data_IF_843591197858
#
_entry.id   IF_843591197858
#
_cell.length_a   1.000
_cell.length_b   1.000
_cell.length_c   1.000
_cell.angle_alpha   90.00
_cell.angle_beta   90.00
_cell.angle_gamma   90.00
#
_symmetry.space_group_name_H-M   'P 1'
#
loop_
_entity.id
_entity.type
_entity.pdbx_description
1 polymer ?
#
# COMPACT_ATOMS: atom_id res chain seq x y z
N UNK A 1 -25.20 20.06 -10.42
CA UNK A 1 -24.20 20.96 -11.58
C UNK A 1 -23.65 19.72 -12.22
N UNK A 2 -24.01 19.32 -13.13
CA UNK A 2 -23.76 18.20 -14.08
C UNK A 2 -22.12 18.24 -14.80
N UNK A 3 -21.65 18.11 -14.27
CA UNK A 3 -19.91 18.53 -14.46
C UNK A 3 -19.70 18.02 -16.27
N UNK A 4 -19.73 18.37 -17.27
CA UNK A 4 -19.26 17.59 -18.58
C UNK A 4 -17.99 17.78 -18.40
N UNK A 5 -17.08 17.03 -18.42
CA UNK A 5 -15.79 16.95 -18.69
C UNK A 5 -14.90 17.43 -20.18
N UNK A 6 -13.76 17.93 -20.35
CA UNK A 6 -13.77 17.77 -21.60
C UNK A 6 -12.65 17.00 -21.86
N UNK A 7 -12.49 16.81 -23.35
CA UNK A 7 -11.72 15.93 -23.87
C UNK A 7 -10.66 15.42 -23.20
N UNK A 8 -10.00 14.03 -22.94
CA UNK A 8 -9.15 13.37 -22.21
C UNK A 8 -7.75 13.79 -22.69
N UNK A 9 -6.73 13.87 -21.68
CA UNK A 9 -5.57 13.79 -22.00
C UNK A 9 -4.64 13.31 -22.90
N UNK A 10 -3.92 13.47 -24.21
CA UNK A 10 -3.30 12.68 -24.83
C UNK A 10 -2.74 11.32 -23.70
N UNK A 11 -2.14 11.19 -22.72
CA UNK A 11 -1.65 9.59 -21.90
C UNK A 11 -3.00 9.15 -21.84
N UNK A 12 -4.16 9.57 -21.90
CA UNK A 12 -5.38 8.66 -21.33
C UNK A 12 -6.17 8.48 -22.27
N UNK A 13 -5.88 9.52 -23.25
CA UNK A 13 -6.53 9.03 -25.03
C UNK A 13 -6.04 7.93 -25.13
N UNK A 14 -4.38 7.93 -25.62
CA UNK A 14 -3.66 7.47 -26.06
C UNK A 14 -4.04 5.64 -25.03
N UNK A 15 -3.93 5.46 -23.91
CA UNK A 15 -3.85 4.58 -23.09
C UNK A 15 -5.21 3.76 -23.30
N UNK A 16 -6.33 4.81 -23.49
CA UNK A 16 -7.82 4.01 -24.03
C UNK A 16 -7.63 3.53 -25.32
N UNK A 17 -7.57 3.80 -26.01
CA UNK A 17 -7.06 3.62 -28.10
C UNK A 17 -5.96 2.24 -27.48
N UNK A 18 -5.23 2.07 -26.73
CA UNK A 18 -4.30 1.28 -27.50
C UNK A 18 -5.02 -0.27 -25.84
N UNK A 19 -6.05 0.14 -24.86
CA UNK A 19 -6.36 -1.53 -24.61
C UNK A 19 -7.52 -1.46 -25.33
N UNK A 20 -8.67 -0.85 -26.05
CA UNK A 20 -9.62 -0.92 -26.96
C UNK A 20 -9.02 -1.09 -28.19
N UNK A 21 -8.18 -1.65 -28.77
CA UNK A 21 -7.19 -2.17 -29.50
C UNK A 21 -7.04 -3.55 -29.34
N UNK A 22 -5.94 -3.77 -28.20
CA UNK A 22 -6.09 -4.79 -27.27
C UNK A 22 -6.99 -5.84 -27.39
N UNK A 23 -8.43 -5.14 -26.95
CA UNK A 23 -9.48 -5.99 -26.65
C UNK A 23 -10.23 -6.05 -27.70
N UNK A 24 -10.17 -5.97 -29.04
CA UNK A 24 -10.80 -6.15 -30.25
C UNK A 24 -9.82 -6.72 -31.26
N UNK A 25 -8.43 -6.92 -31.48
CA UNK A 25 -7.83 -7.35 -31.73
C UNK A 25 -7.95 -8.54 -31.74
N UNK A 26 -8.12 -9.82 -33.06
CA UNK A 26 -8.06 -11.09 -32.63
C UNK A 26 -7.06 -11.96 -32.02
N UNK A 27 -6.79 -12.94 -31.39
CA UNK A 27 -5.84 -14.20 -30.83
C UNK A 27 -4.98 -14.01 -32.12
N UNK A 28 -3.47 -13.35 -31.97
CA UNK A 28 -2.45 -13.95 -32.94
C UNK A 28 -2.05 -12.65 -33.36
N UNK A 29 -2.63 -11.28 -33.67
CA UNK A 29 -1.86 -9.98 -33.73
C UNK A 29 -1.36 -9.36 -33.08
N UNK A 30 -0.32 -8.72 -33.10
CA UNK A 30 0.29 -7.69 -32.17
C UNK A 30 -0.02 -6.11 -32.19
N UNK A 31 -0.25 -5.73 -31.45
CA UNK A 31 -0.84 -4.26 -31.24
C UNK A 31 0.60 -3.67 -30.51
N UNK A 32 0.46 -2.55 -31.42
CA UNK A 32 1.90 -1.58 -30.96
C UNK A 32 1.41 -0.68 -30.12
N UNK A 33 2.06 -0.07 -29.22
CA UNK A 33 1.79 0.53 -28.03
C UNK A 33 2.73 2.26 -28.29
N UNK A 34 3.56 2.28 -29.75
CA UNK A 34 4.08 3.42 -30.20
C UNK A 34 3.20 5.00 -29.41
N UNK A 35 2.18 5.17 -29.65
CA UNK A 35 1.88 6.11 -29.53
C UNK A 35 1.11 6.49 -27.92
N UNK A 36 0.98 5.91 -27.14
CA UNK A 36 1.42 5.27 -25.57
C UNK A 36 2.49 5.72 -25.33
N UNK A 37 3.75 5.32 -25.92
CA UNK A 37 4.73 5.23 -25.47
C UNK A 37 5.69 6.40 -25.44
N UNK A 38 5.39 7.46 -26.70
CA UNK A 38 5.75 8.36 -27.01
C UNK A 38 4.87 9.41 -26.35
N UNK A 39 4.42 9.36 -25.86
CA UNK A 39 3.31 10.49 -25.15
C UNK A 39 3.85 10.30 -23.36
N UNK A 40 3.80 9.45 -23.35
CA UNK A 40 4.79 8.93 -22.12
C UNK A 40 6.13 9.53 -21.64
N UNK A 41 7.50 9.29 -22.52
CA UNK A 41 8.17 9.96 -23.01
C UNK A 41 8.52 11.78 -23.30
N UNK A 42 7.39 11.73 -23.74
CA UNK A 42 7.63 13.28 -23.45
C UNK A 42 7.16 13.58 -22.64
N UNK A 43 6.52 13.22 -21.44
CA UNK A 43 6.33 13.77 -19.68
C UNK A 43 7.22 13.23 -18.87
N UNK A 44 8.13 12.04 -19.24
CA UNK A 44 9.27 11.57 -18.18
C UNK A 44 10.51 10.74 -19.17
N UNK A 45 11.43 12.26 -19.59
CA UNK A 45 12.37 11.76 -20.32
C UNK A 45 12.85 10.67 -20.10
N UNK A 46 12.96 9.93 -18.95
CA UNK A 46 13.88 8.63 -18.42
C UNK A 46 13.40 7.56 -19.84
N UNK A 47 11.95 7.77 -20.07
CA UNK A 47 11.67 6.97 -20.88
C UNK A 47 11.70 6.90 -22.25
N UNK A 48 12.22 8.23 -22.91
CA UNK A 48 12.63 8.57 -24.56
C UNK A 48 13.97 7.43 -24.78
N UNK A 49 14.42 6.66 -24.07
CA UNK A 49 15.83 5.95 -24.70
C UNK A 49 15.42 4.75 -24.81
N UNK A 50 16.11 3.87 -25.80
CA UNK A 50 15.66 2.95 -25.91
C UNK A 50 16.50 1.68 -24.80
N UNK A 51 17.24 1.93 -23.83
CA UNK A 51 17.64 1.26 -22.90
C UNK A 51 16.78 0.65 -22.62
N UNK A 52 16.57 -0.25 -21.39
CA UNK A 52 15.94 -1.30 -20.48
C UNK A 52 15.57 -0.17 -19.29
N UNK A 53 14.19 -0.63 -18.96
CA UNK A 53 13.65 -0.02 -18.07
C UNK A 53 13.32 -0.51 -16.82
N UNK A 54 12.96 -0.28 -15.60
CA UNK A 54 12.29 -1.22 -14.43
C UNK A 54 10.69 -0.77 -14.95
N UNK A 55 9.77 -2.28 -15.26
CA UNK A 55 8.92 -2.29 -15.26
C UNK A 55 7.43 -1.34 -14.27
N UNK A 56 8.22 -1.80 -13.15
CA UNK A 56 7.13 -1.06 -12.12
C UNK A 56 7.60 0.39 -12.09
N UNK A 57 8.36 1.19 -12.37
CA UNK A 57 8.80 2.74 -12.64
C UNK A 57 8.22 3.00 -13.37
N UNK A 58 7.52 2.92 -14.89
CA UNK A 58 6.79 2.91 -16.50
C UNK A 58 5.43 2.55 -15.57
N UNK A 59 5.02 1.16 -14.63
CA UNK A 59 3.57 1.38 -14.27
C UNK A 59 3.21 2.58 -13.39
N UNK A 60 3.92 2.72 -12.48
CA UNK A 60 3.76 3.81 -11.41
C UNK A 60 3.53 5.46 -12.69
N UNK A 61 4.57 5.53 -12.80
CA UNK A 61 4.44 6.57 -14.10
C UNK A 61 2.87 6.79 -15.02
N UNK A 62 2.78 5.69 -15.76
CA UNK A 62 1.71 5.78 -16.42
C UNK A 62 0.67 5.89 -15.25
N UNK A 63 0.30 4.72 -14.52
CA UNK A 63 -1.08 5.37 -13.26
C UNK A 63 -0.95 6.74 -13.49
N UNK A 64 0.11 7.55 -12.35
CA UNK A 64 0.41 8.91 -11.94
C UNK A 64 -0.16 10.13 -12.78
N UNK A 65 0.16 9.81 -14.20
CA UNK A 65 0.36 10.70 -15.36
C UNK A 65 -1.13 10.83 -15.91
N UNK A 66 -1.80 8.89 -16.03
CA UNK A 66 -3.12 9.10 -16.24
C UNK A 66 -3.79 9.97 -15.09
N UNK A 67 -3.65 9.81 -13.67
CA UNK A 67 -4.28 10.30 -12.85
C UNK A 67 -4.41 11.98 -13.31
N UNK A 68 -2.83 12.35 -13.44
CA UNK A 68 -2.78 14.00 -13.30
C UNK A 68 -3.27 14.55 -14.24
N UNK A 69 -3.57 13.85 -15.59
CA UNK A 69 -4.47 14.74 -16.90
C UNK A 69 -6.01 14.59 -15.96
N UNK A 70 -6.63 13.36 -15.55
CA UNK A 70 -8.16 13.71 -15.36
C UNK A 70 -8.30 14.49 -14.20
N UNK A 71 -7.54 14.93 -13.38
CA UNK A 71 -6.99 15.52 -11.85
C UNK A 71 -7.35 17.09 -12.38
N UNK A 72 -6.29 17.35 -13.74
CA UNK A 72 -6.24 18.28 -14.22
C UNK A 72 -7.51 18.77 -14.90
N UNK A 73 -8.11 17.92 -15.75
CA UNK A 73 -9.14 17.71 -16.68
C UNK A 73 -10.54 18.75 -15.60
N UNK A 74 -10.35 17.45 -13.89
CA UNK A 74 -11.74 17.95 -13.50
C UNK A 74 -11.78 19.25 -12.70
N UNK A 75 -10.16 19.73 -12.85
CA UNK A 75 -9.91 21.04 -11.96
C UNK A 75 -10.46 22.56 -12.72
N UNK A 76 -10.22 22.23 -14.23
CA UNK A 76 -9.99 23.04 -15.43
C UNK A 76 -11.97 23.57 -15.31
N UNK A 77 -12.58 22.03 -15.12
CA UNK A 77 -14.51 22.20 -15.31
C UNK A 77 -14.32 23.00 -14.17
N UNK A 78 -14.25 22.70 -12.94
CA UNK A 78 -14.53 23.41 -11.45
C UNK A 78 -14.08 24.82 -11.61
N UNK A 79 -13.50 25.17 -12.44
CA UNK A 79 -12.72 26.96 -12.63
C UNK A 79 -13.86 27.20 -13.18
N UNK A 80 -14.21 26.75 -15.06
CA UNK A 80 -14.90 27.50 -15.49
C UNK A 80 -16.14 27.28 -15.22
N UNK A 81 -16.75 26.46 -14.05
CA UNK A 81 -18.21 26.18 -13.46
C UNK A 81 -18.16 27.29 -12.51
N UNK A 82 -17.03 27.83 -12.17
CA UNK A 82 -16.82 28.73 -10.90
C UNK A 82 -16.77 30.30 -11.90
N UNK A 83 -16.89 30.67 -13.14
CA UNK A 83 -16.40 31.70 -13.86
C UNK A 83 -15.17 32.08 -13.71
N UNK A 84 -14.13 31.29 -13.69
CA UNK A 84 -13.00 32.06 -13.50
C UNK A 84 -12.65 31.21 -14.97
N UNK A 85 -11.55 32.26 -15.56
CA UNK A 85 -10.42 31.92 -16.41
C UNK A 85 -9.29 31.77 -16.47
N UNK A 86 -8.58 30.77 -16.68
CA UNK A 86 -7.34 30.58 -16.77
C UNK A 86 -6.66 32.09 -17.64
N UNK A 87 -6.97 32.81 -18.07
CA UNK A 87 -5.97 33.37 -19.36
C UNK A 87 -6.50 35.14 -18.82
N UNK A 88 -6.52 34.91 -17.52
CA UNK A 88 -6.36 36.93 -16.74
C UNK A 88 -5.63 36.91 -15.91
N UNK A 89 -4.63 37.44 -16.33
CA UNK A 89 -3.48 37.42 -15.43
C UNK A 89 -3.54 38.70 -14.55
N UNK A 90 -5.00 39.09 -14.27
CA UNK A 90 -5.07 40.56 -13.49
C UNK A 90 -6.66 40.32 -12.57
N UNK A 91 -7.14 39.48 -12.18
CA UNK A 91 -8.01 39.71 -11.41
C UNK A 91 -7.92 38.73 -10.29
N UNK A 92 -8.01 40.05 -9.19
CA UNK A 92 -7.74 38.92 -7.49
C UNK A 92 -8.78 38.16 -7.68
N UNK A 93 -8.92 36.93 -7.61
CA UNK A 93 -9.73 35.96 -7.44
C UNK A 93 -9.78 36.09 -5.86
N UNK A 94 -11.67 36.54 -5.77
CA UNK A 94 -12.12 36.33 -4.48
C UNK A 94 -11.84 35.08 -3.55
N UNK A 95 -11.70 34.89 -2.38
CA UNK A 95 -10.96 34.74 -1.46
C UNK A 95 -12.32 33.22 -1.20
N UNK A 96 -13.70 33.67 -1.32
CA UNK A 96 -14.75 33.25 -0.85
C UNK A 96 -14.95 31.86 -2.64
N UNK A 97 -14.11 32.38 -3.48
CA UNK A 97 -14.17 31.32 -5.16
C UNK A 97 -13.08 30.34 -4.75
N UNK A 98 -12.16 31.03 -4.00
CA UNK A 98 -10.79 29.81 -3.89
C UNK A 98 -11.05 28.96 -2.83
N UNK A 99 -11.63 29.12 -1.91
CA UNK A 99 -12.35 28.49 -0.58
C UNK A 99 -13.35 27.23 -1.31
N UNK A 100 -14.17 27.92 -2.25
CA UNK A 100 -15.17 26.86 -2.87
C UNK A 100 -14.49 26.12 -3.84
N UNK A 101 -13.55 26.48 -4.63
CA UNK A 101 -12.55 25.63 -5.39
C UNK A 101 -12.13 24.58 -4.99
N UNK A 102 -11.01 25.08 -4.02
CA UNK A 102 -10.37 23.96 -2.83
C UNK A 102 -11.16 22.74 -2.34
N UNK A 103 -12.42 23.84 -2.22
CA UNK A 103 -13.93 22.71 -1.03
C UNK A 103 -13.94 21.54 -2.38
N UNK A 104 -14.60 22.35 -3.71
CA UNK A 104 -14.71 21.36 -4.72
C UNK A 104 -14.13 19.91 -5.11
N UNK A 105 -12.35 21.19 -5.35
CA UNK A 105 -11.22 20.18 -5.83
C UNK A 105 -11.06 18.71 -4.68
N UNK A 106 -11.34 19.35 -3.70
CA UNK A 106 -11.21 17.96 -2.54
C UNK A 106 -12.42 17.05 -2.59
N UNK A 107 -13.82 17.08 -3.04
CA UNK A 107 -14.32 16.37 -3.45
C UNK A 107 -14.29 15.45 -4.80
N UNK A 108 -13.79 15.93 -5.65
CA UNK A 108 -13.74 15.64 -6.92
C UNK A 108 -12.18 15.10 -6.86
N UNK A 109 -11.14 14.65 -6.19
CA UNK A 109 -9.62 14.50 -6.32
C UNK A 109 -9.68 12.67 -6.62
N UNK A 110 -10.95 12.20 -6.51
CA UNK A 110 -10.79 10.68 -6.78
C UNK A 110 -10.97 10.46 -7.87
N UNK A 111 -10.13 9.91 -8.55
CA UNK A 111 -10.08 9.58 -10.04
C UNK A 111 -10.33 7.96 -10.03
N UNK A 112 -10.77 7.95 -11.69
CA UNK A 112 -10.95 6.44 -12.08
C UNK A 112 -9.76 5.45 -11.78
N UNK A 113 -8.55 5.71 -12.01
CA UNK A 113 -7.40 5.08 -11.45
C UNK A 113 -7.01 4.74 -9.80
N UNK A 114 -7.94 6.12 -8.85
CA UNK A 114 -8.06 5.66 -7.61
C UNK A 114 -9.06 4.77 -7.20
N UNK A 115 -10.14 5.33 -7.88
CA UNK A 115 -11.40 4.01 -7.71
C UNK A 115 -10.74 2.50 -7.70
N UNK A 116 -10.10 2.04 -9.12
CA UNK A 116 -9.62 1.06 -9.31
C UNK A 116 -7.97 0.25 -8.51
N UNK A 117 -7.41 1.49 -7.77
CA UNK A 117 -6.16 1.03 -8.08
C UNK A 117 -5.75 1.73 -6.16
N UNK A 118 -6.38 2.21 -6.21
CA UNK A 118 -6.34 3.02 -4.70
C UNK A 118 -6.70 2.50 -3.35
N UNK A 119 -5.54 1.98 -2.59
CA UNK A 119 -6.06 1.71 -1.37
C UNK A 119 -5.00 2.63 0.14
N UNK A 120 -5.74 2.20 1.07
CA UNK A 120 -4.96 3.20 2.13
C UNK A 120 -4.50 2.48 2.80
N UNK A 121 -3.38 2.73 3.76
CA UNK A 121 -2.58 2.70 4.92
C UNK A 121 -3.21 3.22 6.03
N UNK A 122 -3.21 2.77 7.80
CA UNK A 122 -2.86 2.97 8.47
C UNK A 122 -1.63 2.94 9.13
N UNK A 123 -0.95 4.13 9.59
CA UNK A 123 0.10 4.36 9.96
C UNK A 123 0.00 4.69 11.24
N UNK A 124 1.21 3.73 12.23
CA UNK A 124 1.17 4.22 13.66
C UNK A 124 2.09 4.18 14.23
N UNK A 125 2.25 5.38 15.05
CA UNK A 125 3.78 5.72 15.72
C UNK A 125 3.44 5.70 17.19
N UNK A 126 4.11 4.97 17.81
CA UNK A 126 3.74 4.89 19.29
C UNK A 126 5.54 5.29 19.79
N UNK A 127 4.98 6.65 20.62
CA UNK A 127 6.56 7.23 20.99
C UNK A 127 6.89 6.69 22.22
N UNK A 128 7.97 6.37 22.58
CA UNK A 128 8.62 5.19 23.89
C UNK A 128 8.95 6.11 24.72
N UNK A 129 8.71 7.92 24.51
CA UNK A 129 9.52 8.57 25.86
C UNK A 129 7.86 8.93 26.74
N UNK A 130 7.02 9.55 25.71
CA UNK A 130 5.58 9.78 26.52
C UNK A 130 4.50 8.50 26.23
N UNK A 131 4.84 7.80 25.50
CA UNK A 131 3.49 7.00 25.09
C UNK A 131 2.39 7.30 24.42
N UNK A 132 2.27 8.29 23.52
CA UNK A 132 1.65 8.96 22.71
C UNK A 132 1.67 8.21 21.60
N UNK A 133 0.12 8.16 21.36
CA UNK A 133 -0.48 7.05 19.83
C UNK A 133 -0.42 8.42 18.73
N UNK A 134 0.37 8.56 17.45
CA UNK A 134 -0.06 9.24 16.44
C UNK A 134 0.22 8.43 15.46
N UNK A 135 -1.57 8.57 14.45
CA UNK A 135 -1.99 8.18 13.60
C UNK A 135 -2.23 8.42 12.32
N UNK A 136 -1.37 7.94 10.39
CA UNK A 136 -1.74 8.02 10.00
C UNK A 136 -2.42 7.80 8.60
N UNK A 137 -3.21 7.97 7.73
CA UNK A 137 -4.03 7.45 6.67
C UNK A 137 -2.87 8.14 5.27
N UNK A 138 -2.31 7.04 4.73
CA UNK A 138 -1.34 6.62 3.84
C UNK A 138 -1.71 6.44 2.21
N UNK A 139 -2.35 7.03 1.19
CA UNK A 139 -2.94 6.76 0.01
C UNK A 139 -1.62 5.58 -0.85
N UNK A 140 -1.94 4.61 -1.13
CA UNK A 140 -1.23 4.18 -1.96
C UNK A 140 -2.10 3.51 -3.37
N UNK A 141 -1.10 3.48 -4.25
CA UNK A 141 -1.47 2.41 -5.32
C UNK A 141 -1.09 0.84 -5.96
N UNK A 142 -0.11 0.99 -5.14
CA UNK A 142 0.59 -0.15 -5.07
C UNK A 142 1.49 -1.19 -3.76
N UNK A 143 1.41 -1.92 -3.69
CA UNK A 143 2.21 -2.60 -2.24
C UNK A 143 3.69 -2.87 -2.64
N UNK A 144 4.78 -1.83 -2.43
CA UNK A 144 6.14 -2.48 -2.64
C UNK A 144 6.57 -3.35 -1.49
N UNK A 145 7.17 -4.38 -1.72
CA UNK A 145 6.99 -5.56 -0.89
C UNK A 145 8.68 -6.26 -0.12
N UNK A 146 9.55 -5.93 0.71
CA UNK A 146 10.67 -6.46 1.13
C UNK A 146 10.83 -8.39 0.96
N UNK A 147 12.12 -8.40 0.05
CA UNK A 147 12.25 -9.83 -0.22
C UNK A 147 13.11 -10.10 0.82
N UNK A 148 13.18 -10.62 1.78
CA UNK A 148 14.50 -11.52 2.28
C UNK A 148 14.48 -12.63 2.05
N UNK A 149 16.71 -12.32 1.72
CA UNK A 149 16.87 -12.92 1.76
C UNK A 149 18.15 -13.95 2.42
N UNK A 150 17.36 -14.91 3.25
CA UNK A 150 17.99 -16.09 4.36
C UNK A 150 19.03 -16.29 3.93
N UNK A 151 19.97 -15.74 4.17
CA UNK A 151 21.27 -16.68 3.72
C UNK A 151 21.72 -16.91 5.20
N UNK A 152 21.84 -18.80 5.52
CA UNK A 152 22.00 -19.29 6.11
C UNK A 152 23.76 -18.90 6.71
N UNK A 153 23.89 -17.83 7.96
CA UNK A 153 25.23 -17.25 8.06
C UNK A 153 25.91 -18.80 8.22
N UNK A 154 27.11 -19.09 6.99
CA UNK A 154 28.18 -20.40 7.20
C UNK A 154 28.82 -19.56 8.79
N UNK A 155 28.87 -20.89 9.94
CA UNK A 155 29.25 -20.22 10.80
C UNK A 155 30.59 -20.20 10.48
N UNK A 156 31.33 -18.98 11.06
CA UNK A 156 32.61 -19.10 11.00
C UNK A 156 33.70 -19.86 10.83
N UNK A 157 34.48 -20.40 9.92
CA UNK A 157 35.25 -21.50 10.14
C UNK A 157 36.42 -20.52 11.27
N UNK A 158 36.28 -20.78 12.55
CA UNK A 158 37.64 -20.11 13.47
C UNK A 158 39.09 -21.26 12.69
N UNK A 159 39.40 -20.86 11.73
CA UNK A 159 40.86 -20.78 12.15
C UNK A 159 41.79 -21.40 12.83
N UNK A 160 42.00 -22.09 13.97
CA UNK A 160 42.52 -22.71 15.33
C UNK A 160 43.73 -23.04 14.67
N UNK A 161 45.00 -22.27 14.35
CA UNK A 161 46.27 -22.98 14.24
C UNK A 161 46.68 -23.92 15.43
N UNK A 162 47.02 -25.37 14.91
CA UNK A 162 47.39 -26.23 15.61
C UNK A 162 48.13 -26.56 16.82
N UNK A 163 47.82 -27.51 17.72
CA UNK A 163 48.74 -28.20 18.31
C UNK A 163 48.35 -29.38 18.56
N UNK A 164 49.12 -30.61 17.47
CA UNK A 164 48.71 -32.15 17.57
C UNK A 164 49.00 -32.83 18.88
N UNK A 165 47.76 -33.78 19.36
CA UNK A 165 48.03 -34.53 19.92
C UNK A 165 47.05 -35.98 19.70
N UNK A 166 47.80 -37.30 19.70
CA UNK A 166 46.88 -38.20 19.32
C UNK A 166 45.98 -38.85 20.65
N UNK A 167 44.73 -39.43 20.32
CA UNK A 167 44.49 -40.77 21.02
C UNK A 167 42.75 -41.04 20.90
N UNK A 168 42.40 -42.60 20.06
CA UNK A 168 41.08 -42.93 20.21
C UNK A 168 40.29 -42.94 19.73
N UNK A 169 39.63 -43.33 18.63
CA UNK A 169 38.54 -43.88 18.53
C UNK A 169 36.74 -43.82 18.28
N UNK A 170 36.32 -43.89 17.43
CA UNK A 170 35.09 -44.42 17.40
C UNK A 170 33.78 -43.90 16.83
N UNK A 171 32.66 -43.78 16.21
CA UNK A 171 32.09 -44.75 16.18
C UNK A 171 31.11 -43.68 14.34
N UNK A 172 30.76 -44.87 13.55
CA UNK A 172 30.22 -44.21 12.34
C UNK A 172 28.50 -44.05 12.70
N UNK A 173 27.86 -43.56 11.87
CA UNK A 173 26.72 -43.75 11.19
C UNK A 173 25.88 -42.49 11.16
N UNK A 174 25.59 -42.57 9.73
CA UNK A 174 25.01 -41.84 8.70
C UNK A 174 24.03 -43.04 8.49
N UNK A 175 23.05 -42.14 7.60
CA UNK A 175 21.51 -42.26 8.04
C UNK A 175 20.70 -43.04 7.37
N UNK A 176 19.11 -43.26 7.63
CA UNK A 176 18.00 -43.94 7.16
C UNK A 176 17.12 -42.83 6.50
N UNK A 177 17.03 -42.51 4.85
CA UNK A 177 16.17 -42.67 4.47
C UNK A 177 14.80 -44.07 4.51
N UNK A 178 13.96 -44.03 4.54
CA UNK A 178 13.03 -44.57 3.90
C UNK A 178 11.53 -43.99 3.04
N UNK A 179 11.23 -43.92 2.12
CA UNK A 179 9.97 -44.01 1.37
C UNK A 179 9.11 -44.67 1.80
N UNK A 180 8.02 -44.51 1.73
CA UNK A 180 6.76 -45.51 0.57
C UNK A 180 5.61 -44.66 0.52
N UNK A 181 4.63 -45.16 -0.74
CA UNK A 181 4.09 -44.73 -1.27
C UNK A 181 2.51 -46.18 -0.60
N UNK A 182 1.29 -45.52 -0.69
CA UNK A 182 0.23 -46.91 -1.60
C UNK A 182 -1.20 -46.51 -0.92
N UNK A 183 -1.93 -45.72 -1.43
CA UNK A 183 -3.47 -45.89 -2.29
C UNK A 183 -4.17 -47.15 -1.69
N UNK A 184 -5.36 -46.65 -0.82
CA UNK A 184 -6.76 -47.33 -1.13
C UNK A 184 -7.96 -46.56 -0.17
N UNK A 185 -8.54 -45.96 -1.03
CA UNK A 185 -10.29 -45.85 -1.59
C UNK A 185 -11.38 -46.87 -0.88
N UNK A 186 -12.85 -46.00 -0.75
CA UNK A 186 -13.76 -47.01 -0.23
C UNK A 186 -14.23 -46.73 1.70
N UNK A 187 -14.94 -46.41 1.97
CA UNK A 187 -16.40 -46.26 1.30
C UNK A 187 -17.73 -45.61 2.03
N UNK A 188 -18.74 -45.08 1.93
CA UNK A 188 -19.83 -44.79 2.46
C UNK A 188 -20.84 -45.74 2.97
N UNK A 189 -21.38 -45.39 4.09
CA UNK A 189 -22.86 -45.87 4.35
C UNK A 189 -23.86 -44.61 4.69
N UNK A 190 -24.52 -44.04 4.31
CA UNK A 190 -25.99 -43.01 4.97
C UNK A 190 -26.33 -43.26 6.82
N UNK A 191 -27.15 -42.16 6.47
CA UNK A 191 -27.85 -42.12 7.45
C UNK A 191 -28.81 -40.86 7.86
N UNK A 192 -30.13 -40.73 7.28
CA UNK A 192 -31.25 -40.06 7.72
C UNK A 192 -31.30 -39.42 9.20
N UNK A 193 -31.54 -38.35 9.84
CA UNK A 193 -33.42 -38.19 9.55
C UNK A 193 -33.43 -36.54 10.13
N UNK A 194 -34.25 -35.24 9.80
CA UNK A 194 -35.48 -34.94 10.91
C UNK A 194 -35.51 -33.40 11.09
N UNK A 195 -34.91 -32.31 10.60
CA UNK A 195 -35.72 -30.89 11.53
C UNK A 195 -36.59 -31.77 12.38
N UNK A 196 -37.17 -30.55 13.27
CA UNK A 196 -38.28 -29.59 12.87
C UNK A 196 -38.31 -27.89 13.67
N UNK A 197 -38.78 -26.69 13.06
CA UNK A 197 -39.85 -25.88 13.50
C UNK A 197 -38.75 -24.39 13.65
N UNK A 198 -39.22 -23.44 13.20
CA UNK A 198 -39.62 -22.43 13.31
C UNK A 198 -40.16 -21.65 14.56
N UNK A 199 -40.19 -20.17 14.96
CA UNK A 199 -40.76 -19.23 15.21
C UNK A 199 -40.22 -17.98 14.95
N UNK A 200 -41.32 -17.30 14.48
CA UNK A 200 -40.86 -15.30 14.53
C UNK A 200 -41.61 -14.62 15.43
N UNK A 201 -41.27 -13.64 16.09
CA UNK A 201 -42.25 -12.27 16.18
C UNK A 201 -41.40 -11.65 15.66
N UNK A 202 -41.36 -10.56 14.84
CA UNK A 202 -42.67 -9.21 14.44
C UNK A 202 -42.44 -7.94 15.31
N UNK A 203 -41.89 -6.83 14.20
CA UNK A 203 -42.58 -5.55 14.29
C UNK A 203 -42.65 -4.70 15.56
N UNK A 204 -41.93 -3.30 15.54
CA UNK A 204 -42.47 -2.28 16.20
C UNK A 204 -41.50 -1.05 15.43
N UNK A 205 -42.75 -0.30 15.47
CA UNK A 205 -42.70 0.96 14.21
C UNK A 205 -43.05 2.64 15.86
N UNK A 206 -42.15 3.33 15.15
CA UNK A 206 -42.62 4.47 14.99
C UNK A 206 -41.27 5.87 14.69
N UNK A 207 -42.00 6.70 14.11
CA UNK A 207 -41.91 8.14 13.83
C UNK A 207 -40.71 9.21 14.36
N UNK A 208 -40.58 10.03 13.89
CA UNK A 208 -40.39 11.75 13.81
C UNK A 208 -39.88 12.89 14.74
N UNK A 209 -39.41 13.28 13.34
CA UNK A 209 -38.80 14.95 13.65
C UNK A 209 -37.49 15.53 14.12
N UNK A 210 -36.75 16.16 13.52
CA UNK A 210 -36.75 17.22 12.86
C UNK A 210 -37.00 18.70 13.27
N UNK A 211 -35.66 19.24 13.32
CA UNK A 211 -35.18 20.60 13.66
C UNK A 211 -33.74 20.66 13.17
N UNK A 212 -33.29 21.90 12.24
CA UNK A 212 -31.91 22.76 11.95
C UNK A 212 -32.36 23.88 11.57
N UNK A 213 -31.57 25.51 11.51
CA UNK A 213 -29.99 25.44 11.98
C UNK A 213 -30.23 27.00 12.51
N UNK A 214 -28.69 27.10 13.63
CA UNK A 214 -28.04 28.25 12.87
C UNK A 214 -26.87 28.08 13.38
N UNK A 215 -25.68 29.12 13.21
CA UNK A 215 -24.52 28.37 12.76
C UNK A 215 -23.33 28.58 14.09
N UNK A 216 -22.46 27.64 13.99
CA UNK A 216 -21.00 28.57 14.70
C UNK A 216 -19.40 27.70 13.60
N UNK A 217 -18.90 28.91 13.25
CA UNK A 217 -17.60 28.77 12.52
C UNK A 217 -16.47 28.36 13.30
N UNK A 218 -16.19 27.99 11.93
CA UNK A 218 -14.46 27.56 12.27
C UNK A 218 -14.63 25.73 11.71
N UNK A 219 -14.23 25.25 10.79
CA UNK A 219 -13.53 24.32 10.61
C UNK A 219 -12.78 24.28 9.05
N UNK A 220 -11.52 24.14 8.93
CA UNK A 220 -10.01 24.00 8.00
C UNK A 220 -9.83 22.92 8.85
N UNK A 221 -9.76 21.67 8.76
CA UNK A 221 -8.57 20.87 8.77
C UNK A 221 -9.35 19.05 9.08
N UNK A 222 -10.65 19.49 8.45
CA UNK A 222 -11.28 17.85 8.93
C UNK A 222 -11.00 16.46 7.46
N UNK A 223 -10.41 16.77 6.82
CA UNK A 223 -10.22 15.46 5.73
C UNK A 223 -9.47 14.66 5.87
N UNK A 224 -8.32 14.71 6.47
CA UNK A 224 -7.13 13.98 7.14
C UNK A 224 -7.62 13.23 8.38
N UNK A 225 -8.50 13.63 8.96
CA UNK A 225 -9.00 13.57 10.34
C UNK A 225 -10.09 12.44 10.46
N UNK A 226 -9.83 11.26 11.16
CA UNK A 226 -10.61 9.85 11.33
C UNK A 226 -11.85 10.41 11.84
N UNK A 227 -12.95 9.60 11.50
CA UNK A 227 -14.16 10.10 11.74
C UNK A 227 -14.66 9.86 13.55
N UNK A 228 -15.35 10.92 13.73
CA UNK A 228 -15.64 11.65 14.70
C UNK A 228 -16.78 10.29 15.58
N UNK A 229 -16.15 9.16 15.86
CA UNK A 229 -16.74 8.16 16.25
C UNK A 229 -16.08 7.40 17.62
N UNK A 230 -16.25 7.80 19.20
CA UNK A 230 -15.39 7.82 20.34
C UNK A 230 -14.19 7.08 19.45
N UNK A 231 -13.05 8.14 19.08
CA UNK A 231 -11.74 8.22 18.88
C UNK A 231 -11.01 7.26 19.66
N UNK A 232 -11.49 6.97 20.72
CA UNK A 232 -10.58 5.86 21.64
C UNK A 232 -10.64 4.47 21.25
N UNK A 233 -11.82 4.38 21.04
CA UNK A 233 -12.38 2.61 20.49
C UNK A 233 -11.93 2.45 19.00
N UNK A 234 -11.62 3.54 17.36
CA UNK A 234 -10.62 3.12 17.21
C UNK A 234 -9.71 3.69 16.70
N UNK A 235 -8.76 3.80 17.56
CA UNK A 235 -7.14 4.17 17.88
C UNK A 235 -6.75 2.63 18.48
N UNK A 236 -7.75 2.07 19.32
CA UNK A 236 -7.99 0.65 20.05
C UNK A 236 -7.51 -0.11 18.85
N UNK A 237 -8.42 -0.20 18.14
CA UNK A 237 -9.01 -1.08 16.99
C UNK A 237 -7.88 -0.85 15.71
N UNK A 238 -6.97 0.44 15.54
CA UNK A 238 -7.12 0.50 14.17
C UNK A 238 -5.24 -0.28 14.28
N UNK A 239 -4.75 -0.99 15.34
CA UNK A 239 -3.57 -1.56 15.73
C UNK A 239 -4.08 -3.37 15.71
N UNK A 240 -4.83 -3.64 15.59
CA UNK A 240 -5.61 -4.58 15.56
C UNK A 240 -5.50 -5.28 13.92
N UNK A 241 -5.87 -6.68 13.79
CA UNK A 241 -5.74 -7.16 12.84
C UNK A 241 -7.16 -7.29 12.21
N UNK A 242 -7.71 -7.89 11.30
CA UNK A 242 -9.09 -8.36 11.11
C UNK A 242 -9.80 -9.81 10.92
N UNK A 243 -8.33 -10.05 10.97
CA UNK A 243 -8.04 -11.78 10.96
C UNK A 243 -6.94 -12.11 11.83
N UNK A 244 -6.65 -13.28 12.44
CA UNK A 244 -5.56 -13.93 13.16
C UNK A 244 -4.12 -13.67 12.66
N UNK A 245 -3.53 -13.16 12.78
CA UNK A 245 -1.83 -12.66 12.55
C UNK A 245 -1.70 -14.52 11.52
N UNK A 246 -0.60 -13.55 10.44
CA UNK A 246 -0.40 -14.96 9.72
C UNK A 246 0.96 -15.37 10.68
N UNK A 247 0.91 -16.78 10.52
CA UNK A 247 2.21 -17.74 11.21
C UNK A 247 2.73 -18.18 10.05
N UNK A 248 3.78 -17.46 9.94
CA UNK A 248 4.89 -18.20 8.88
C UNK A 248 5.73 -19.62 9.00
N UNK A 249 6.20 -20.61 8.02
CA UNK A 249 7.08 -21.81 8.65
C UNK A 249 8.43 -20.97 8.75
N UNK A 250 9.20 -21.68 8.98
CA UNK A 250 10.71 -21.43 9.23
C UNK A 250 11.40 -21.61 8.19
N UNK A 251 11.90 -20.38 7.07
CA UNK A 251 12.77 -19.93 6.64
C UNK A 251 11.43 -20.03 5.16
N UNK A 252 10.37 -19.61 5.20
CA UNK A 252 9.36 -19.42 4.39
C UNK A 252 9.63 -18.47 3.73
N UNK A 253 9.25 -18.55 2.55
CA UNK A 253 9.29 -17.08 1.49
C UNK A 253 8.57 -16.83 0.36
N UNK A 254 7.28 -16.58 1.08
CA UNK A 254 5.55 -16.31 0.53
C UNK A 254 5.63 -15.15 0.48
N UNK A 255 4.49 -14.95 -0.54
CA UNK A 255 3.65 -13.60 -0.68
C UNK A 255 3.25 -13.03 0.79
N UNK A 256 2.82 -13.85 1.88
CA UNK A 256 2.22 -13.81 2.92
C UNK A 256 2.99 -13.08 4.11
N UNK A 257 4.99 -14.01 3.38
CA UNK A 257 5.41 -13.97 4.74
C UNK A 257 6.22 -12.08 4.25
N UNK A 258 5.74 -11.60 3.22
CA UNK A 258 6.61 -10.33 2.59
C UNK A 258 5.17 -9.56 2.80
N UNK A 259 4.50 -9.78 3.13
CA UNK A 259 3.35 -8.82 3.70
C UNK A 259 3.25 -9.04 4.96
N UNK A 260 3.56 -9.93 5.81
CA UNK A 260 3.93 -10.18 7.41
C UNK A 260 5.16 -9.37 7.83
N UNK A 261 6.11 -9.03 7.26
CA UNK A 261 7.29 -8.58 7.20
C UNK A 261 6.88 -6.49 6.82
N UNK A 262 5.92 -6.45 5.83
CA UNK A 262 5.64 -5.45 5.47
C UNK A 262 4.71 -4.40 6.57
N UNK A 263 3.63 -5.17 6.95
CA UNK A 263 3.16 -4.91 8.42
C UNK A 263 3.64 -5.06 9.73
N UNK A 264 4.94 -5.49 9.66
CA UNK A 264 5.54 -5.78 11.07
C UNK A 264 5.95 -5.03 11.71
N UNK A 265 5.69 -4.51 13.27
CA UNK A 265 5.92 -3.47 14.31
C UNK A 265 7.91 -2.69 13.75
N UNK A 266 7.88 -1.87 13.45
CA UNK A 266 9.45 -1.40 13.62
C UNK A 266 9.60 -0.26 14.45
N UNK A 267 11.20 -0.48 14.76
CA UNK A 267 11.93 0.33 15.72
C UNK A 267 12.17 1.78 15.07
N UNK A 268 11.78 2.84 15.22
CA UNK A 268 12.52 4.29 14.63
C UNK A 268 13.47 5.06 16.03
N UNK A 269 14.87 4.22 15.76
CA UNK A 269 15.48 4.79 16.88
C UNK A 269 17.46 5.09 15.63
N UNK A 270 18.15 5.65 16.69
CA UNK A 270 19.39 6.44 15.84
C UNK A 270 19.07 7.56 15.35
N UNK A 271 19.28 7.34 13.60
CA UNK A 271 19.33 8.72 12.99
C UNK A 271 17.42 8.99 12.39
N UNK A 272 16.78 7.77 12.65
CA UNK A 272 15.55 7.94 12.08
C UNK A 272 14.42 7.64 13.42
N UNK A 273 14.80 8.80 14.07
CA UNK A 273 14.14 8.65 15.64
C UNK A 273 13.14 9.77 15.15
N UNK A 274 11.89 9.83 15.73
CA UNK A 274 10.66 10.39 15.28
C UNK A 274 10.82 11.78 16.36
N UNK A 275 9.83 12.92 15.33
CA UNK A 275 9.79 14.16 16.42
C UNK A 275 8.30 13.99 16.87
N UNK A 276 8.26 13.89 18.21
CA UNK A 276 7.00 13.93 18.67
C UNK A 276 6.59 15.40 18.85
N UNK A 277 5.64 15.61 18.91
CA UNK A 277 4.58 16.87 19.11
C UNK A 277 4.52 17.03 20.68
N UNK A 278 4.06 15.76 21.51
CA UNK A 278 3.71 15.81 23.01
C UNK A 278 4.89 16.06 23.35
N UNK A 279 6.03 15.56 23.47
CA UNK A 279 6.98 15.74 23.49
C UNK A 279 7.90 17.07 23.45
N UNK A 280 7.55 17.25 22.71
CA UNK A 280 8.22 19.07 22.29
C UNK A 280 7.39 19.99 22.96
N UNK A 281 6.26 20.01 22.65
CA UNK A 281 5.00 20.64 23.53
C UNK A 281 5.10 20.34 25.33
N UNK A 282 5.40 19.21 26.02
CA UNK A 282 6.00 19.34 27.55
C UNK A 282 7.43 20.11 27.61
N UNK A 283 7.83 19.93 26.61
CA UNK A 283 9.27 19.84 26.83
C UNK A 283 8.91 22.15 27.13
N UNK A 284 8.58 22.26 25.95
CA UNK A 284 8.17 23.55 25.82
C UNK A 284 7.36 24.07 26.73
N UNK A 285 6.56 23.88 27.38
CA UNK A 285 5.43 24.20 28.55
C UNK A 285 6.39 24.60 29.77
N UNK A 286 7.63 23.18 30.02
CA UNK A 286 8.29 23.19 30.76
C UNK A 286 9.26 24.46 31.38
N UNK A 287 9.99 24.58 30.08
CA UNK A 287 11.13 25.68 29.62
C UNK A 287 10.11 27.23 30.12
N UNK A 288 8.88 27.35 29.30
CA UNK A 288 8.42 28.81 29.06
C UNK A 288 8.01 29.35 30.63
N UNK A 289 7.62 28.08 31.65
CA UNK A 289 7.64 28.12 32.90
C UNK A 289 8.68 28.57 33.89
N UNK A 290 10.01 28.57 33.35
CA UNK A 290 11.15 28.68 34.21
C UNK A 290 12.25 29.82 33.18
N UNK A 291 11.82 30.05 31.95
CA UNK A 291 12.49 30.97 31.67
C UNK A 291 11.59 31.77 30.66
N UNK A 292 10.99 33.21 30.65
CA UNK A 292 10.09 33.71 29.42
C UNK A 292 10.60 34.38 28.20
N UNK A 293 11.96 34.06 27.89
CA UNK A 293 12.88 35.04 27.04
C UNK A 293 14.20 34.36 26.35
N UNK A 294 13.97 33.06 25.32
CA UNK A 294 14.65 32.51 24.35
C UNK A 294 13.64 31.51 23.49
N UNK A 295 14.63 31.39 22.56
CA UNK A 295 14.30 31.34 21.10
C UNK A 295 13.77 29.97 21.08
N UNK A 296 12.56 29.52 19.99
CA UNK A 296 11.98 28.69 19.24
C UNK A 296 12.72 27.34 19.43
N UNK A 297 12.75 26.31 20.85
CA UNK A 297 13.04 25.39 20.61
C UNK A 297 12.63 24.06 19.83
N UNK A 298 13.44 23.85 19.17
CA UNK A 298 13.05 23.05 18.14
C UNK A 298 12.64 21.31 18.55
N UNK A 299 12.04 20.95 17.39
CA UNK A 299 11.73 19.29 17.33
C UNK A 299 11.89 18.73 18.64
N UNK A 300 11.22 17.51 19.67
CA UNK A 300 11.70 16.53 20.11
C UNK A 300 11.92 15.28 19.88
N UNK A 301 13.43 14.83 19.10
CA UNK A 301 13.07 13.40 18.59
C UNK A 301 13.31 12.44 19.88
N UNK A 302 12.53 12.02 19.60
CA UNK A 302 12.72 10.26 20.53
C UNK A 302 12.52 8.83 19.38
N UNK A 303 12.72 7.81 20.36
CA UNK A 303 12.42 6.46 19.94
C UNK A 303 11.13 5.84 19.95
N UNK A 304 10.46 5.38 18.64
CA UNK A 304 9.29 5.87 18.62
C UNK A 304 9.22 4.00 18.37
N UNK A 305 7.66 3.17 18.27
CA UNK A 305 7.56 2.13 17.53
C UNK A 305 6.62 2.55 16.40
N UNK A 306 6.47 2.10 15.00
CA UNK A 306 5.85 2.47 13.60
C UNK A 306 5.08 1.12 13.46
N UNK A 307 4.48 1.26 13.04
CA UNK A 307 3.50 -0.14 12.56
C UNK A 307 2.89 0.41 11.50
N UNK A 308 2.54 -0.37 10.21
CA UNK A 308 1.51 -0.18 8.94
C UNK A 308 0.05 -1.34 8.80
N UNK A 309 -0.66 -0.76 8.46
CA UNK A 309 -1.41 -2.29 8.29
C UNK A 309 -2.49 -1.35 6.82
N UNK A 310 -3.21 -2.24 6.65
CA UNK A 310 -3.86 -1.97 5.63
C UNK A 310 -5.29 -1.27 6.02
N UNK A 311 -5.61 -0.34 5.49
CA UNK A 311 -7.33 -0.01 6.33
C UNK A 311 -8.14 0.19 5.25
N UNK A 312 -7.83 0.51 3.83
CA UNK A 312 -8.75 0.65 2.93
C UNK A 312 -8.47 -0.99 1.85
N UNK A 313 -8.84 -1.23 1.58
CA UNK A 313 -7.68 -2.62 0.56
C UNK A 313 -8.45 -2.09 -1.08
N UNK A 314 -7.56 -1.95 -2.05
CA UNK A 314 -8.09 -1.30 -3.18
C UNK A 314 -8.86 -2.84 -4.05
N UNK A 315 -9.72 -2.55 -4.74
CA UNK A 315 -10.67 -3.51 -6.01
C UNK A 315 -8.94 -4.10 -6.40
N UNK A 316 -7.83 -3.60 -7.19
CA UNK A 316 -7.11 -4.23 -7.63
C UNK A 316 -6.27 -3.78 -6.99
N UNK A 317 -5.54 -4.82 -6.76
CA UNK A 317 -4.37 -4.85 -5.65
C UNK A 317 -2.91 -5.06 -6.61
N UNK A 318 -1.98 -4.00 -6.59
CA UNK A 318 -0.92 -4.56 -7.80
C UNK A 318 0.27 -4.31 -6.09
N UNK A 319 0.94 -5.68 -6.74
CA UNK A 319 1.74 -5.86 -5.95
C UNK A 319 3.90 -6.04 -6.19
N UNK A 320 4.28 -5.21 -5.58
CA UNK A 320 5.83 -5.09 -6.40
C UNK A 320 6.65 -5.84 -5.36
N UNK A 321 7.56 -6.74 -5.78
CA UNK A 321 8.32 -7.48 -5.19
C UNK A 321 9.82 -6.68 -5.28
N UNK A 322 10.37 -5.80 -4.19
CA UNK A 322 11.13 -5.04 -4.54
C UNK A 322 12.92 -6.24 -3.92
N UNK A 323 12.83 -6.65 -5.17
CA UNK A 323 13.96 -7.62 -6.15
C UNK A 323 15.15 -7.21 -5.91
N UNK A 324 15.28 -5.79 -6.37
CA UNK A 324 16.80 -4.98 -6.28
C UNK A 324 17.16 -4.44 -5.24
N UNK A 325 18.46 -4.35 -4.72
CA UNK A 325 19.06 -3.93 -3.27
C UNK A 325 20.19 -3.46 -4.05
N UNK A 326 20.43 -2.23 -3.26
CA UNK A 326 22.34 -1.73 -3.33
C UNK A 326 22.62 -2.07 -2.41
N UNK A 327 23.59 -2.78 -2.89
CA UNK A 327 24.93 -3.24 -2.00
C UNK A 327 26.03 -3.22 -2.09
N UNK A 328 26.34 -1.67 -1.13
CA UNK A 328 27.58 -0.68 -1.22
C UNK A 328 27.31 0.24 -2.92
N UNK A 329 28.36 -0.25 -3.93
CA UNK A 329 28.36 0.25 -5.28
C UNK A 329 27.66 -0.66 -6.52
N UNK A 330 27.07 -1.57 -5.84
CA UNK A 330 26.25 -2.74 -7.00
C UNK A 330 25.04 -2.74 -6.92
N UNK A 331 24.37 -2.69 -8.06
CA UNK A 331 22.98 -3.10 -7.75
C UNK A 331 23.22 -4.87 -7.86
N UNK A 332 22.13 -5.42 -6.65
CA UNK A 332 22.51 -6.67 -6.39
C UNK A 332 20.52 -7.20 -6.84
N UNK A 333 20.39 -8.35 -7.97
CA UNK A 333 18.86 -8.76 -7.58
C UNK A 333 18.92 -10.14 -6.93
N UNK A 334 17.80 -10.02 -6.15
CA UNK A 334 17.11 -11.08 -5.01
C UNK A 334 16.46 -12.15 -6.00
N UNK A 335 17.33 -13.33 -6.54
CA UNK A 335 16.21 -14.39 -7.32
C UNK A 335 16.18 -15.61 -6.77
N UNK A 336 15.79 -14.94 -5.22
CA UNK A 336 14.75 -16.35 -4.68
C UNK A 336 13.57 -16.15 -4.64
N UNK A 337 13.47 -17.04 -5.08
CA UNK A 337 11.92 -17.94 -5.37
C UNK A 337 10.89 -17.37 -4.24
N UNK A 338 9.82 -16.48 -4.14
CA UNK A 338 8.98 -15.99 -3.52
C UNK A 338 7.53 -17.22 -3.89
N UNK A 339 6.78 -17.43 -3.47
CA UNK A 339 5.81 -18.61 -3.28
C UNK A 339 4.12 -17.16 -3.26
N UNK A 340 3.33 -17.77 -4.43
CA UNK A 340 2.09 -17.21 -4.21
C UNK A 340 1.44 -18.03 -4.88
N UNK A 341 -0.23 -17.78 -4.16
CA UNK A 341 -1.46 -18.51 -4.56
C UNK A 341 -2.04 -17.56 -5.10
N UNK A 342 -2.65 -18.72 -6.37
CA UNK A 342 -4.10 -18.18 -7.52
C UNK A 342 -5.25 -17.44 -6.24
N UNK A 343 -5.40 -17.38 -4.85
CA UNK A 343 -5.95 -17.29 -4.28
C UNK A 343 -5.73 -17.11 -2.92
N UNK A 344 -5.08 -15.96 -2.07
CA UNK A 344 -5.36 -15.25 -0.57
C UNK A 344 -6.24 -14.29 -0.76
N UNK A 345 -6.09 -14.76 0.88
CA UNK A 345 -6.66 -13.78 1.90
C UNK A 345 -6.08 -12.32 2.31
N UNK A 346 -6.54 -11.62 2.43
CA UNK A 346 -5.49 -10.18 3.03
C UNK A 346 -5.99 -9.79 4.43
N UNK A 347 -7.03 -10.42 5.12
CA UNK A 347 -7.58 -9.73 5.77
C UNK A 347 -6.34 -9.85 7.31
N UNK A 348 -5.43 -10.98 7.21
CA UNK A 348 -4.48 -11.04 8.65
C UNK A 348 -3.56 -9.43 8.50
N UNK A 349 -3.68 -8.69 7.30
CA UNK A 349 -2.82 -7.51 7.27
C UNK A 349 -3.79 -6.63 7.15
N UNK A 350 -4.69 -6.63 7.01
CA UNK A 350 -5.97 -5.47 7.43
C UNK A 350 -6.29 -5.12 8.66
N UNK A 351 -6.69 -3.69 8.64
CA UNK A 351 -6.66 -2.98 9.94
C UNK A 351 -8.17 -3.90 10.78
N UNK A 352 -8.78 -3.97 11.57
CA UNK A 352 -9.69 -3.89 11.86
C UNK A 352 -11.19 -3.02 12.16
N UNK A 353 -10.14 -1.61 12.13
CA UNK A 353 -10.99 -0.12 11.38
C UNK A 353 -11.58 -0.35 10.11
N UNK A 354 -10.94 -1.49 9.04
CA UNK A 354 -11.60 -1.64 8.02
C UNK A 354 -12.72 -2.16 8.05
N UNK A 355 -13.77 -2.49 9.13
CA UNK A 355 -15.27 -3.01 9.46
C UNK A 355 -15.86 -1.82 9.35
N UNK A 356 -15.45 -0.30 9.66
CA UNK A 356 -16.47 0.34 9.49
C UNK A 356 -16.17 1.12 7.88
N UNK A 357 -15.69 0.49 6.84
CA UNK A 357 -15.78 0.95 5.77
C UNK A 357 -16.48 0.79 5.09
N UNK A 358 -17.64 1.54 3.91
CA UNK A 358 -18.51 1.18 3.82
C UNK A 358 -18.82 -0.05 2.59
N UNK A 359 -17.73 -0.54 2.25
CA UNK A 359 -17.56 -1.50 1.21
C UNK A 359 -17.13 -2.93 2.00
N UNK A 360 -17.22 -2.98 3.15
CA UNK A 360 -16.50 -4.24 4.22
C UNK A 360 -18.29 -4.32 4.43
N UNK A 361 -18.70 -5.78 4.95
CA UNK A 361 -20.00 -6.30 5.51
C UNK A 361 -19.89 -6.60 7.03
N UNK A 362 -20.44 -6.44 7.77
CA UNK A 362 -20.57 -6.22 9.31
C UNK A 362 -20.11 -7.76 9.42
N UNK A 363 -18.81 -7.98 10.30
CA UNK A 363 -18.28 -8.92 10.61
C UNK A 363 -17.47 -9.42 9.56
N UNK A 364 -17.40 -8.88 8.57
CA UNK A 364 -16.44 -9.73 7.44
C UNK A 364 -14.69 -9.64 8.06
N UNK A 365 -14.40 -11.15 8.33
CA UNK A 365 -13.13 -11.36 8.77
C UNK A 365 -12.07 -12.14 7.27
N UNK A 366 -13.01 -11.67 6.04
CA UNK A 366 -11.75 -12.63 4.89
C UNK A 366 -11.92 -11.43 4.22
N UNK A 367 -10.67 -11.01 3.45
CA UNK A 367 -10.81 -9.94 2.01
C UNK A 367 -9.94 -10.94 0.98
N UNK A 368 -10.91 -11.76 0.03
CA UNK A 368 -9.83 -13.02 -0.65
C UNK A 368 -9.32 -11.66 -1.81
N UNK A 369 -8.40 -12.00 -2.49
CA UNK A 369 -7.89 -11.64 -4.12
C UNK A 369 -7.61 -12.86 -4.46
N UNK A 370 -8.15 -13.00 -6.03
CA UNK A 370 -7.79 -13.49 -7.30
C UNK A 370 -6.64 -13.27 -7.83
N UNK A 371 -5.23 -13.86 -8.28
CA UNK A 371 -4.72 -13.53 -9.25
C UNK A 371 -4.90 -13.67 -10.42
N UNK A 372 -4.95 -12.77 -11.30
CA UNK A 372 -4.81 -12.20 -12.77
C UNK A 372 -3.84 -12.19 -14.25
N UNK A 373 -2.57 -11.66 -13.26
CA UNK A 373 -1.42 -11.17 -14.35
C UNK A 373 -0.60 -11.01 -13.45
N UNK A 374 0.82 -11.36 -13.92
CA UNK A 374 2.34 -11.26 -13.35
C UNK A 374 3.17 -10.81 -14.22
N UNK A 375 3.76 -9.80 -13.95
CA UNK A 375 5.40 -9.32 -14.86
C UNK A 375 6.41 -10.05 -14.09
N UNK A 376 7.19 -11.03 -14.82
CA UNK A 376 8.53 -11.72 -14.53
C UNK A 376 9.32 -11.08 -15.21
N UNK A 377 10.40 -10.74 -14.31
CA UNK A 377 12.06 -10.36 -15.00
C UNK A 377 12.82 -11.39 -15.38
N UNK A 378 13.54 -11.38 -15.95
CA UNK A 378 14.32 -12.95 -16.36
C UNK A 378 15.85 -11.48 -16.66
N UNK A 379 16.91 -12.34 -16.00
CA UNK A 379 18.01 -11.97 -16.03
C UNK A 379 18.51 -10.23 -15.57
N UNK A 380 19.86 -9.77 -15.15
CA UNK A 380 20.31 -9.02 -14.29
C UNK A 380 20.01 -7.47 -14.90
N UNK A 381 19.23 -6.12 -14.27
CA UNK A 381 19.31 -4.99 -14.45
C UNK A 381 20.79 -4.49 -14.60
N UNK A 382 21.37 -4.86 -16.08
CA UNK A 382 22.73 -3.97 -16.28
C UNK A 382 22.55 -2.02 -16.71
N UNK A 383 22.98 -1.70 -15.63
CA UNK A 383 23.24 -0.11 -15.96
C UNK A 383 23.72 -0.71 -17.46
N UNK A 384 23.83 0.12 -18.63
CA UNK A 384 23.84 -0.12 -19.87
C UNK A 384 25.04 -0.51 -20.10
N UNK A 385 25.36 -1.29 -20.58
CA UNK A 385 25.99 -1.80 -22.37
C UNK A 385 25.99 -2.86 -22.78
N UNK A 386 24.96 -3.12 -23.86
CA UNK A 386 24.67 -3.79 -25.14
C UNK A 386 26.31 -3.87 -26.03
N UNK A 387 26.40 -5.26 -25.78
CA UNK A 387 27.67 -5.55 -27.00
C UNK A 387 26.61 -6.08 -27.78
N UNK A 388 27.04 -5.03 -28.91
CA UNK A 388 26.50 -5.42 -30.24
C UNK A 388 27.15 -6.88 -30.65
N UNK A 389 26.34 -7.68 -30.85
CA UNK A 389 26.88 -8.93 -31.73
C UNK A 389 25.83 -8.82 -33.37
N UNK A 390 26.09 -8.33 -33.67
CA UNK A 390 26.23 -8.75 -35.46
C UNK A 390 26.48 -10.23 -35.74
N UNK A 391 25.65 -11.06 -36.52
CA UNK A 391 26.25 -12.07 -36.83
C UNK A 391 25.24 -11.79 -38.84
#
# INVERSE_FOLDING_TARGET
MELVLPEAGPITKSLFGFLEQMHTTRTGFTVSPSNLLKNIALKVPQFASCDQQDAHELLRELMQQTRLEDLQRRQSQILLGLGLSANSDSIEIPDHLKARAETLSRQVSHTTIDTIFSGQLVSAVVCQACTERTYHLESFLDLSLPVVDYKPSRPRKQCVTGACDEDSSDHILVPCRASDQSRRTETVPNGMTRAPNESVPAEGAASGQGDDPTPTTGASDELDRPPPLNRCGWLSRALTTLAPHYQAAAGECSLLTCLKQYTAPELLDGNNKFGCDNCTELRNKRLTAAEPASEKFGTMYSNATKQLLIYSPPPVLTIHLKRFEMSGSSLRKVNRHVQFCERFDLAPFCSSISQDLPQMRDGQRQVLYSLFGVVEHSGRLTSAQWPFFQN
#
